data_IF_636399877435
#
_entry.id   IF_636399877435
#
_cell.length_a   1.000
_cell.length_b   1.000
_cell.length_c   1.000
_cell.angle_alpha   90.00
_cell.angle_beta   90.00
_cell.angle_gamma   90.00
#
_symmetry.space_group_name_H-M   'P 1'
#
loop_
_entity.id
_entity.type
_entity.pdbx_description
1 polymer ?
#
# COMPACT_ATOMS: atom_id res chain seq x y z
N UNK A 1 -32.13 -28.06 21.58
CA UNK A 1 -32.47 -26.85 21.11
C UNK A 1 -31.39 -26.71 19.87
N UNK A 2 -31.57 -26.57 19.01
CA UNK A 2 -31.25 -25.66 17.91
C UNK A 2 -30.59 -24.17 17.71
N UNK A 3 -29.42 -23.73 18.31
CA UNK A 3 -28.83 -22.62 18.00
C UNK A 3 -29.30 -22.27 16.37
N UNK A 4 -30.20 -21.42 16.08
CA UNK A 4 -30.14 -20.70 14.69
C UNK A 4 -28.74 -19.97 14.43
N UNK A 5 -27.61 -20.39 13.98
CA UNK A 5 -26.71 -19.74 13.32
C UNK A 5 -27.43 -18.61 12.71
N UNK A 6 -27.25 -17.12 13.47
CA UNK A 6 -27.91 -16.08 12.36
C UNK A 6 -26.50 -15.70 11.50
N UNK A 7 -27.25 -15.73 10.32
CA UNK A 7 -26.06 -15.52 9.28
C UNK A 7 -26.06 -13.89 9.31
N UNK A 8 -24.48 -13.49 9.90
CA UNK A 8 -25.25 -11.95 9.44
C UNK A 8 -25.25 -11.73 8.20
N UNK A 9 -26.11 -10.84 7.99
CA UNK A 9 -26.68 -10.20 6.31
C UNK A 9 -25.63 -9.28 6.51
N UNK A 10 -25.02 -9.06 5.12
CA UNK A 10 -24.18 -8.81 4.36
C UNK A 10 -24.09 -6.63 4.68
N UNK A 11 -25.88 -5.98 4.29
CA UNK A 11 -26.17 -5.14 5.05
C UNK A 11 -26.00 -4.95 6.40
N UNK A 12 -26.25 -5.56 7.37
CA UNK A 12 -25.80 -5.65 8.88
C UNK A 12 -24.65 -4.85 9.03
N UNK A 13 -23.73 -5.35 8.04
CA UNK A 13 -22.71 -4.86 8.76
C UNK A 13 -22.19 -3.34 8.29
N UNK A 14 -22.37 -2.75 6.80
CA UNK A 14 -22.18 -1.96 6.05
C UNK A 14 -23.31 -0.66 6.98
N UNK A 15 -24.41 -1.06 7.75
CA UNK A 15 -25.11 -0.28 8.46
C UNK A 15 -24.69 -0.03 9.60
N UNK A 16 -23.85 -0.51 10.58
CA UNK A 16 -22.71 0.26 11.40
C UNK A 16 -21.42 0.07 11.57
N UNK A 17 -20.63 -0.05 10.26
CA UNK A 17 -19.73 0.68 9.85
C UNK A 17 -19.16 2.11 9.11
N UNK A 18 -20.27 2.42 8.17
CA UNK A 18 -20.53 3.97 7.90
C UNK A 18 -20.97 4.96 8.44
N UNK A 19 -21.45 4.69 9.98
CA UNK A 19 -21.52 5.93 10.91
C UNK A 19 -20.67 5.48 11.75
N UNK A 20 -19.95 4.58 12.30
CA UNK A 20 -18.63 4.04 13.13
C UNK A 20 -17.25 4.91 12.68
N UNK A 21 -17.42 4.46 10.87
CA UNK A 21 -16.15 5.25 10.60
C UNK A 21 -16.13 6.96 10.25
N UNK A 22 -17.28 7.58 9.92
CA UNK A 22 -17.66 9.28 9.97
C UNK A 22 -17.26 9.35 11.55
N UNK A 23 -17.83 8.85 12.51
CA UNK A 23 -17.26 9.40 13.64
C UNK A 23 -15.74 9.27 14.46
N UNK A 24 -15.17 7.78 13.89
CA UNK A 24 -14.33 7.95 14.75
C UNK A 24 -12.50 7.42 13.59
N UNK A 25 -13.26 7.81 12.03
CA UNK A 25 -11.82 7.72 11.34
C UNK A 25 -10.83 8.55 11.46
N UNK A 26 -9.75 8.25 11.34
CA UNK A 26 -8.65 8.83 11.84
C UNK A 26 -8.78 10.29 11.10
N UNK A 27 -8.14 10.72 10.97
CA UNK A 27 -7.88 11.96 10.62
C UNK A 27 -6.50 12.09 9.35
N UNK A 28 -7.01 11.42 7.99
CA UNK A 28 -5.56 11.14 7.37
C UNK A 28 -5.70 12.31 6.15
N UNK A 29 -4.40 13.10 5.77
CA UNK A 29 -4.52 14.18 5.18
C UNK A 29 -4.88 13.55 3.46
N UNK A 30 -4.51 12.39 2.88
CA UNK A 30 -5.34 11.87 1.67
C UNK A 30 -6.84 11.71 1.73
N UNK A 31 -7.32 11.85 3.15
CA UNK A 31 -8.73 11.30 2.93
C UNK A 31 -9.53 12.67 3.07
N UNK A 32 -8.79 13.81 3.08
CA UNK A 32 -9.58 14.81 3.35
C UNK A 32 -10.28 15.48 1.57
N UNK A 33 -11.24 16.24 1.59
CA UNK A 33 -12.15 16.57 0.66
C UNK A 33 -11.52 16.98 -0.72
N UNK A 34 -10.68 17.80 -0.02
CA UNK A 34 -9.51 19.16 -0.79
C UNK A 34 -8.17 17.96 -1.57
N UNK A 35 -8.08 16.56 -1.18
CA UNK A 35 -7.09 15.58 -1.75
C UNK A 35 -7.42 15.37 -3.24
N UNK A 36 -6.78 15.70 -4.37
CA UNK A 36 -7.10 15.46 -5.81
C UNK A 36 -6.62 13.69 -6.01
N UNK A 37 -7.24 13.47 -7.62
CA UNK A 37 -6.92 12.36 -7.58
C UNK A 37 -5.78 11.40 -7.38
N UNK A 38 -4.80 12.19 -7.63
CA UNK A 38 -3.56 12.15 -7.66
C UNK A 38 -2.52 11.92 -5.98
N UNK A 39 -3.07 13.17 -5.78
CA UNK A 39 -2.84 12.85 -4.49
C UNK A 39 -3.29 11.66 -3.28
N UNK A 40 -4.36 11.03 -3.80
CA UNK A 40 -5.10 9.49 -3.66
C UNK A 40 -4.06 8.39 -4.06
N UNK A 41 -3.64 8.68 -5.40
CA UNK A 41 -2.57 7.58 -5.91
C UNK A 41 -1.41 7.34 -5.40
N UNK A 42 -0.65 8.67 -5.19
CA UNK A 42 0.51 8.91 -4.24
C UNK A 42 0.54 8.00 -2.98
N UNK A 43 -0.20 8.39 -2.14
CA UNK A 43 -1.08 7.89 -0.99
C UNK A 43 -0.56 6.26 -0.80
N UNK A 44 -1.50 5.69 -1.74
CA UNK A 44 -2.09 4.50 -2.18
C UNK A 44 -0.79 3.72 -1.88
N UNK A 45 -0.06 4.03 -3.37
CA UNK A 45 1.67 3.69 -3.41
C UNK A 45 2.45 3.73 -2.14
N UNK A 46 2.54 5.04 -1.86
CA UNK A 46 3.42 4.86 -0.69
C UNK A 46 2.79 4.47 0.59
N UNK A 47 1.88 3.90 0.73
CA UNK A 47 1.45 2.85 1.99
C UNK A 47 1.45 1.27 1.62
N UNK A 48 2.00 1.11 0.55
CA UNK A 48 1.99 -0.56 0.61
C UNK A 48 3.36 -0.80 1.02
N UNK A 49 2.70 -1.86 2.24
CA UNK A 49 3.88 -2.16 2.97
C UNK A 49 4.50 -0.85 4.21
N UNK A 50 4.27 0.10 4.02
CA UNK A 50 4.88 1.16 5.24
C UNK A 50 3.86 2.16 5.74
N UNK A 51 3.97 2.13 6.93
CA UNK A 51 3.13 2.36 8.06
C UNK A 51 2.65 3.90 8.23
N UNK A 52 1.32 4.15 8.26
CA UNK A 52 1.13 5.63 7.98
C UNK A 52 2.03 6.61 8.80
N UNK A 53 2.37 6.44 10.06
CA UNK A 53 3.32 7.57 10.44
C UNK A 53 4.47 7.83 9.68
N UNK A 54 4.98 6.88 8.43
CA UNK A 54 6.26 7.13 7.80
C UNK A 54 5.93 8.03 6.53
N UNK A 55 4.62 7.79 6.34
CA UNK A 55 3.78 8.25 4.75
C UNK A 55 3.44 9.74 4.77
N UNK A 56 3.33 10.22 6.17
CA UNK A 56 2.18 11.09 5.26
C UNK A 56 3.34 12.15 5.93
N UNK A 57 4.40 13.18 6.25
CA UNK A 57 5.73 14.01 5.76
C UNK A 57 6.17 13.87 4.32
N UNK A 58 6.75 12.22 3.81
CA UNK A 58 6.84 12.64 2.45
C UNK A 58 6.16 12.60 1.34
N UNK A 59 4.62 12.56 1.59
CA UNK A 59 3.45 12.69 0.98
C UNK A 59 3.19 14.21 0.78
N UNK A 60 2.97 14.77 1.14
CA UNK A 60 2.86 16.25 1.61
C UNK A 60 4.07 16.51 0.96
N UNK A 61 5.52 16.59 1.28
CA UNK A 61 6.76 17.07 0.34
C UNK A 61 6.31 16.53 -1.05
N UNK A 62 5.90 15.71 -1.44
CA UNK A 62 5.78 15.38 -2.72
C UNK A 62 5.11 15.66 -3.46
N UNK A 63 3.67 16.36 -2.75
CA UNK A 63 2.46 16.89 -3.65
C UNK A 63 2.72 18.51 -3.74
N UNK A 64 3.76 19.38 -2.56
CA UNK A 64 4.40 20.34 -2.62
C UNK A 64 5.17 19.93 -4.20
N UNK A 65 6.11 19.24 -4.42
CA UNK A 65 7.03 19.37 -5.39
C UNK A 65 6.19 18.58 -6.78
N UNK A 66 5.56 17.74 -7.06
CA UNK A 66 5.26 17.27 -7.80
C UNK A 66 3.92 17.32 -7.33
N UNK A 67 2.42 18.45 -7.67
CA UNK A 67 1.31 18.77 -7.36
C UNK A 67 0.45 17.94 -8.36
N UNK A 68 0.93 17.41 -9.61
CA UNK A 68 0.32 16.74 -10.97
C UNK A 68 0.88 16.09 -10.87
N UNK A 69 0.33 15.04 -12.24
CA UNK A 69 1.39 13.68 -12.32
C UNK A 69 2.09 14.26 -13.64
N UNK A 70 1.62 15.08 -14.69
CA UNK A 70 3.23 15.71 -15.41
C UNK A 70 4.55 16.06 -14.69
N UNK A 71 3.76 17.31 -13.81
CA UNK A 71 4.91 17.60 -13.30
C UNK A 71 5.94 16.57 -12.39
N UNK A 72 5.58 15.28 -12.32
CA UNK A 72 6.08 14.13 -11.62
C UNK A 72 7.24 13.52 -12.87
N UNK A 73 6.53 13.55 -14.09
CA UNK A 73 6.47 12.86 -15.22
C UNK A 73 7.98 13.25 -15.58
N UNK A 74 7.78 14.71 -16.02
CA UNK A 74 8.95 16.15 -15.46
C UNK A 74 10.21 15.62 -15.05
N UNK A 75 10.10 14.88 -14.12
CA UNK A 75 10.98 15.19 -12.96
C UNK A 75 11.80 13.86 -13.26
N UNK A 76 13.49 14.31 -13.21
CA UNK A 76 14.67 13.40 -13.50
C UNK A 76 14.39 12.02 -12.29
N UNK A 77 14.65 10.78 -12.90
CA UNK A 77 14.30 9.74 -12.00
C UNK A 77 15.43 9.70 -10.38
N UNK A 78 16.74 9.89 -11.04
CA UNK A 78 17.35 10.13 -9.49
C UNK A 78 16.72 11.43 -8.85
N UNK A 79 16.31 12.31 -9.26
CA UNK A 79 15.22 13.30 -7.62
C UNK A 79 13.76 12.42 -7.32
N UNK A 80 12.89 11.82 -8.34
CA UNK A 80 12.45 10.62 -7.38
C UNK A 80 12.69 9.83 -6.61
N UNK A 81 14.07 9.50 -7.12
CA UNK A 81 14.67 8.25 -5.94
C UNK A 81 15.00 8.66 -4.65
N UNK A 82 15.61 10.10 -4.84
CA UNK A 82 16.04 10.61 -3.66
C UNK A 82 14.97 11.18 -3.01
N UNK A 83 13.81 12.11 -3.31
CA UNK A 83 12.45 12.38 -2.59
C UNK A 83 11.83 11.10 -2.00
N UNK A 84 12.04 9.77 -2.43
CA UNK A 84 11.92 8.83 -2.01
C UNK A 84 11.95 8.25 -0.51
N UNK A 85 13.47 8.31 -0.48
CA UNK A 85 14.21 8.43 0.80
C UNK A 85 13.94 6.79 1.37
N UNK A 86 13.37 6.67 2.75
CA UNK A 86 13.37 5.78 3.75
C UNK A 86 11.92 5.39 3.34
N UNK A 87 11.58 5.27 2.43
CA UNK A 87 10.34 4.78 2.42
C UNK A 87 10.13 2.99 2.10
N UNK A 88 11.61 2.64 1.78
CA UNK A 88 11.33 1.41 1.40
C UNK A 88 11.18 0.96 0.56
N UNK A 89 11.29 -0.52 -0.39
CA UNK A 89 11.27 -0.88 -1.51
C UNK A 89 10.90 0.28 -2.67
N UNK A 90 11.77 0.72 -3.16
CA UNK A 90 12.09 1.91 -4.09
C UNK A 90 11.54 1.85 -5.80
N UNK A 91 11.58 0.51 -5.76
CA UNK A 91 10.70 -0.12 -7.07
C UNK A 91 9.63 0.54 -7.43
N UNK A 92 8.90 0.96 -5.92
CA UNK A 92 7.39 1.98 -5.78
C UNK A 92 7.91 3.10 -6.09
N UNK A 93 8.68 3.96 -6.13
CA UNK A 93 8.96 4.98 -6.69
C UNK A 93 8.75 5.08 -8.40
N UNK A 94 9.89 4.05 -9.07
CA UNK A 94 10.01 4.28 -10.28
C UNK A 94 8.76 3.74 -11.23
N UNK A 95 8.16 3.02 -10.33
CA UNK A 95 6.05 2.30 -11.24
C UNK A 95 5.91 4.04 -11.12
N UNK A 96 5.70 4.66 -9.75
CA UNK A 96 5.16 5.53 -9.75
C UNK A 96 5.06 6.83 -10.81
N UNK A 97 6.67 6.93 -11.15
CA UNK A 97 7.18 7.63 -11.98
C UNK A 97 6.55 7.42 -13.47
N UNK A 98 6.62 6.28 -13.86
CA UNK A 98 6.19 5.43 -15.16
C UNK A 98 4.55 5.99 -15.42
N UNK A 99 3.76 5.61 -14.12
CA UNK A 99 2.43 5.54 -14.02
C UNK A 99 2.27 7.01 -14.26
N UNK A 100 2.93 8.32 -13.81
CA UNK A 100 2.88 10.01 -13.62
C UNK A 100 2.91 10.18 -15.23
N UNK A 101 4.26 9.39 -16.53
CA UNK A 101 4.29 9.55 -17.53
C UNK A 101 3.43 9.43 -18.55
N UNK A 102 2.44 8.29 -18.25
CA UNK A 102 1.45 7.29 -19.00
C UNK A 102 0.22 8.41 -18.89
N UNK A 103 -0.17 8.66 -17.40
CA UNK A 103 -1.42 9.72 -17.04
C UNK A 103 -0.97 10.90 -17.78
N UNK A 104 -0.08 11.59 -17.95
CA UNK A 104 0.10 13.09 -18.53
C UNK A 104 0.35 12.97 -20.29
N UNK A 105 1.09 11.57 -20.62
CA UNK A 105 0.89 11.46 -21.92
C UNK A 105 -0.52 11.18 -23.04
N UNK A 106 -1.04 9.81 -22.26
CA UNK A 106 -2.18 8.97 -22.86
C UNK A 106 -3.55 9.53 -22.22
N UNK A 107 -3.77 10.67 -20.65
CA UNK A 107 -4.76 10.86 -19.87
C UNK A 107 -5.13 12.38 -19.76
N UNK A 108 -5.00 13.12 -20.94
CA UNK A 108 -4.50 14.59 -20.26
C UNK A 108 -4.27 15.13 -19.03
N UNK A 109 -3.59 14.29 -18.29
CA UNK A 109 -2.67 14.79 -16.63
C UNK A 109 -3.86 14.82 -15.76
N UNK A 110 -4.74 13.47 -16.08
CA UNK A 110 -5.48 13.24 -14.73
C UNK A 110 -5.96 12.43 -14.74
N UNK A 111 -6.11 11.34 -13.49
CA UNK A 111 -5.59 10.28 -13.04
C UNK A 111 -6.94 9.62 -13.41
N UNK A 112 -7.08 8.55 -13.65
CA UNK A 112 -8.57 7.87 -14.33
C UNK A 112 -9.29 7.32 -13.41
N UNK A 113 -10.45 7.40 -13.62
CA UNK A 113 -11.54 6.78 -13.13
C UNK A 113 -11.90 5.63 -12.95
N UNK A 114 -11.79 4.93 -13.98
CA UNK A 114 -12.16 3.25 -14.51
C UNK A 114 -10.86 2.44 -13.89
N UNK A 115 -11.28 1.48 -13.35
CA UNK A 115 -10.47 0.32 -12.55
C UNK A 115 -9.71 -0.29 -13.68
N UNK A 116 -9.83 -0.48 -14.99
CA UNK A 116 -9.84 -1.21 -15.88
C UNK A 116 -8.90 -0.47 -16.54
N UNK A 117 -8.71 0.94 -16.68
CA UNK A 117 -8.33 1.84 -17.32
C UNK A 117 -6.54 1.98 -16.40
N UNK A 118 -6.93 2.41 -15.03
CA UNK A 118 -6.13 1.65 -14.03
C UNK A 118 -5.05 0.92 -13.65
N UNK A 119 -5.66 -0.57 -13.93
CA UNK A 119 -4.95 -1.43 -13.68
C UNK A 119 -3.81 -1.35 -15.14
N UNK A 120 -4.20 -0.71 -16.37
CA UNK A 120 -3.90 -0.90 -17.29
C UNK A 120 -1.97 0.06 -17.31
N UNK A 121 -2.18 1.18 -15.87
CA UNK A 121 -1.08 2.02 -16.00
C UNK A 121 -0.02 1.52 -15.43
N UNK A 122 1.42 1.57 -15.59
CA UNK A 122 2.73 0.64 -15.19
C UNK A 122 2.50 0.65 -13.04
N UNK A 123 2.78 -0.09 -13.21
CA UNK A 123 3.03 -1.05 -11.47
C UNK A 123 1.42 -0.45 -10.92
N UNK A 124 0.05 -0.33 -10.94
CA UNK A 124 -1.19 -0.48 -10.85
C UNK A 124 -1.93 -1.28 -10.47
N UNK A 125 -1.43 -2.21 -9.61
CA UNK A 125 -2.14 -3.63 -9.75
C UNK A 125 -3.67 -3.30 -8.89
N UNK A 126 -4.22 -4.59 -9.27
CA UNK A 126 -6.29 -4.46 -8.46
C UNK A 126 -6.36 -3.65 -7.79
N UNK A 127 -5.60 -3.88 -6.30
CA UNK A 127 -5.49 -3.35 -5.30
C UNK A 127 -5.82 -1.98 -5.32
N UNK A 128 -4.74 -1.12 -6.01
CA UNK A 128 -4.40 0.34 -6.10
C UNK A 128 -5.84 1.26 -6.83
N UNK A 129 -5.78 0.32 -7.98
CA UNK A 129 -6.69 0.70 -9.23
C UNK A 129 -7.77 0.90 -8.24
N UNK A 130 -7.89 -0.23 -7.49
CA UNK A 130 -9.87 -0.13 -6.91
C UNK A 130 -9.59 0.94 -5.54
N UNK A 131 -8.58 0.79 -5.03
CA UNK A 131 -8.61 2.15 -4.05
C UNK A 131 -8.42 3.23 -4.55
N UNK A 132 -7.57 3.67 -5.96
CA UNK A 132 -8.26 5.26 -6.25
C UNK A 132 -9.38 5.37 -6.98
N UNK A 133 -10.49 4.12 -7.20
CA UNK A 133 -11.67 4.24 -7.34
C UNK A 133 -12.30 4.59 -6.83
N UNK A 134 -12.56 3.75 -5.60
CA UNK A 134 -13.21 4.00 -4.26
C UNK A 134 -13.00 5.26 -3.84
N UNK A 135 -11.40 5.44 -3.74
CA UNK A 135 -11.31 6.62 -2.72
C UNK A 135 -11.12 7.89 -3.21
N UNK A 136 -10.96 8.25 -4.34
CA UNK A 136 -10.78 9.57 -5.18
C UNK A 136 -12.42 9.99 -5.83
N UNK A 137 -12.86 8.96 -6.46
CA UNK A 137 -13.93 8.81 -7.68
C UNK A 137 -15.32 8.63 -6.45
N UNK A 138 -15.51 7.93 -5.42
CA UNK A 138 -16.43 7.69 -4.88
C UNK A 138 -17.17 6.54 -5.39
N UNK A 139 -16.52 5.36 -6.22
CA UNK A 139 -17.22 4.46 -7.10
C UNK A 139 -17.24 3.26 -6.20
N UNK A 140 -18.30 2.13 -6.46
CA UNK A 140 -18.85 1.09 -5.93
C UNK A 140 -17.58 0.30 -6.27
N UNK A 141 -16.84 -0.20 -5.94
CA UNK A 141 -15.53 -1.45 -5.99
C UNK A 141 -15.50 -1.83 -5.06
N UNK A 142 -14.95 -3.34 -4.76
CA UNK A 142 -14.45 -3.65 -3.48
C UNK A 142 -12.92 -3.13 -3.19
N UNK A 143 -12.34 -2.89 -2.35
CA UNK A 143 -10.76 -2.57 -1.91
C UNK A 143 -10.82 -3.77 -0.73
N UNK A 144 -9.65 -4.13 -1.03
CA UNK A 144 -9.50 -5.63 -0.24
C UNK A 144 -8.08 -5.67 0.17
N UNK A 145 -7.56 -5.20 0.99
CA UNK A 145 -6.45 -5.42 1.76
C UNK A 145 -5.82 -6.74 2.72
N UNK A 146 -4.83 -6.59 3.43
CA UNK A 146 -4.62 -7.47 4.26
C UNK A 146 -5.69 -7.08 5.51
N UNK A 147 -5.73 -6.22 5.77
CA UNK A 147 -6.60 -5.93 6.73
C UNK A 147 -8.32 -6.11 6.56
N UNK A 148 -8.59 -5.51 5.72
CA UNK A 148 -10.05 -5.90 4.96
C UNK A 148 -10.06 -7.56 4.90
N UNK A 149 -9.26 -8.68 4.47
CA UNK A 149 -9.43 -9.50 4.55
C UNK A 149 -9.38 -9.98 5.76
N UNK A 150 -8.37 -9.54 7.15
CA UNK A 150 -9.16 -10.23 8.56
C UNK A 150 -10.51 -9.86 8.75
N UNK A 151 -10.74 -8.74 8.50
CA UNK A 151 -11.56 -8.17 9.16
C UNK A 151 -13.43 -9.13 8.55
N UNK A 152 -12.47 -9.62 7.15
CA UNK A 152 -14.16 -10.39 7.09
C UNK A 152 -14.00 -11.89 7.06
N UNK A 153 -12.78 -12.62 7.68
CA UNK A 153 -12.33 -14.08 8.11
C UNK A 153 -12.90 -14.04 9.31
N UNK A 154 -12.90 -13.28 9.97
CA UNK A 154 -13.21 -12.93 11.42
C UNK A 154 -14.76 -12.78 11.72
N UNK A 155 -15.44 -11.05 10.75
CA UNK A 155 -16.60 -10.69 11.09
C UNK A 155 -17.94 -11.72 10.54
N UNK A 156 -16.82 -12.13 9.06
CA UNK A 156 -18.41 -13.29 8.18
C UNK A 156 -18.03 -14.65 8.18
N UNK A 157 -16.68 -14.74 8.08
CA UNK A 157 -16.05 -16.52 7.91
C UNK A 157 -16.26 -17.14 9.54
N UNK A 158 -16.00 -16.53 10.51
CA UNK A 158 -16.06 -16.71 12.04
C UNK A 158 -14.17 -17.66 11.74
N UNK A 159 -13.50 -17.13 10.81
CA UNK A 159 -11.80 -17.86 11.14
C UNK A 159 -10.84 -16.68 11.54
N UNK A 160 -9.92 -17.16 12.54
CA UNK A 160 -8.99 -16.44 13.32
C UNK A 160 -7.97 -15.02 12.14
N UNK A 161 -7.77 -16.25 10.98
CA UNK A 161 -7.27 -15.54 10.13
C UNK A 161 -7.64 -15.58 8.61
N UNK A 162 -7.40 -15.00 7.86
CA UNK A 162 -7.87 -14.88 5.94
C UNK A 162 -7.51 -16.30 5.53
N UNK A 163 -6.39 -16.75 5.79
CA UNK A 163 -5.31 -17.90 4.91
C UNK A 163 -5.03 -17.34 3.50
N UNK A 164 -4.57 -17.66 2.26
CA UNK A 164 -3.97 -17.25 1.38
C UNK A 164 -4.84 -16.32 0.80
N UNK A 165 -4.38 -15.56 -0.19
CA UNK A 165 -4.96 -14.68 -0.92
C UNK A 165 -5.81 -15.27 -2.37
N UNK A 166 -6.66 -15.26 -2.43
CA UNK A 166 -7.93 -15.67 -3.77
C UNK A 166 -8.31 -14.68 -4.42
N UNK A 167 -8.98 -14.83 -5.74
CA UNK A 167 -10.41 -13.97 -6.36
C UNK A 167 -11.41 -14.08 -5.67
N UNK A 168 -11.58 -14.73 -4.65
CA UNK A 168 -13.03 -14.93 -3.92
C UNK A 168 -12.73 -13.73 -2.89
N UNK A 169 -11.90 -13.57 -2.20
CA UNK A 169 -11.57 -12.34 -1.62
C UNK A 169 -12.24 -10.76 -1.99
N UNK A 170 -11.96 -10.45 -3.59
CA UNK A 170 -12.89 -9.34 -3.91
C UNK A 170 -14.51 -9.24 -3.69
N UNK A 171 -14.80 -10.85 -4.39
CA UNK A 171 -16.61 -11.59 -4.28
C UNK A 171 -17.05 -11.24 -2.96
N UNK A 172 -16.16 -11.49 -1.86
CA UNK A 172 -16.26 -11.89 -0.43
C UNK A 172 -16.88 -9.69 0.21
N UNK A 173 -16.36 -9.15 -0.23
CA UNK A 173 -16.22 -7.83 -0.26
C UNK A 173 -17.67 -7.16 -0.98
N UNK A 174 -17.48 -7.37 -2.30
CA UNK A 174 -18.61 -7.01 -3.20
C UNK A 174 -19.93 -7.29 -2.49
N UNK A 175 -20.28 -8.13 -1.87
CA UNK A 175 -21.69 -8.41 -1.39
C UNK A 175 -21.41 -7.48 -0.09
N UNK A 176 -21.02 -7.18 0.69
CA UNK A 176 -20.53 -6.43 2.17
C UNK A 176 -20.66 -5.37 1.76
N UNK A 177 -20.92 -4.24 0.30
CA UNK A 177 -20.83 -3.07 -0.10
C UNK A 177 -22.42 -2.58 -0.09
N UNK A 178 -22.99 -1.59 0.23
CA UNK A 178 -24.52 -0.92 0.27
C UNK A 178 -23.99 -0.93 -1.38
N UNK A 179 -25.54 -0.50 -2.13
CA UNK A 179 -25.99 -0.15 -3.35
C UNK A 179 -25.45 1.27 -3.63
N UNK A 180 -25.24 1.82 -2.68
CA UNK A 180 -24.85 3.64 -3.15
C UNK A 180 -23.74 3.74 -3.23
N UNK A 181 -23.43 4.72 -4.17
CA UNK A 181 -21.95 4.63 -4.62
C UNK A 181 -21.12 5.37 -2.89
N UNK A 182 -21.00 6.24 -2.57
CA UNK A 182 -20.92 7.08 -1.73
C UNK A 182 -20.67 6.04 -0.33
N UNK A 183 -21.58 5.50 -0.24
CA UNK A 183 -21.86 4.68 1.25
C UNK A 183 -20.99 3.28 0.81
N UNK A 184 -21.00 2.55 -0.27
CA UNK A 184 -20.00 1.64 -0.83
C UNK A 184 -18.38 2.09 -1.07
N UNK A 185 -18.02 3.33 -1.52
CA UNK A 185 -16.59 3.82 -1.06
C UNK A 185 -16.31 3.91 0.46
N UNK A 186 -17.21 4.55 1.17
CA UNK A 186 -17.17 4.81 2.71
C UNK A 186 -16.99 3.21 3.46
N UNK A 187 -17.72 2.35 3.12
CA UNK A 187 -18.12 1.22 3.48
C UNK A 187 -16.61 0.40 3.54
N UNK A 188 -16.19 0.41 2.44
CA UNK A 188 -14.36 0.37 1.59
C UNK A 188 -13.22 0.24 2.58
N UNK A 189 -13.75 1.79 2.94
CA UNK A 189 -12.70 2.53 3.98
C UNK A 189 -12.50 2.19 5.56
N UNK A 190 -14.05 1.98 5.71
CA UNK A 190 -14.70 1.53 7.23
C UNK A 190 -14.06 -0.03 7.48
N UNK A 191 -13.81 -1.00 6.45
CA UNK A 191 -13.49 -2.22 6.90
C UNK A 191 -12.03 -2.00 7.00
N UNK A 192 -11.48 -1.19 6.04
CA UNK A 192 -9.93 -1.20 6.13
C UNK A 192 -9.47 -0.54 7.59
N UNK A 193 -10.16 0.49 7.90
CA UNK A 193 -9.97 1.48 9.70
C UNK A 193 -10.25 0.37 10.97
N UNK A 194 -11.39 -0.47 10.46
CA UNK A 194 -11.67 -1.59 11.40
C UNK A 194 -10.60 -2.31 11.66
N UNK A 195 -9.77 -3.19 10.66
CA UNK A 195 -8.62 -4.08 10.53
C UNK A 195 -7.51 -3.07 11.17
N UNK A 196 -7.26 -2.08 10.98
CA UNK A 196 -6.33 -1.39 10.90
C UNK A 196 -5.64 -0.92 12.48
N UNK A 197 -7.04 -0.61 13.09
CA UNK A 197 -7.36 0.25 14.08
C UNK A 197 -7.59 -0.56 15.40
N UNK A 198 -8.61 -1.67 14.88
CA UNK A 198 -9.74 -2.62 16.34
C UNK A 198 -8.87 -3.81 16.05
N UNK A 199 -9.49 -4.35 14.62
CA UNK A 199 -9.59 -5.57 14.20
C UNK A 199 -8.38 -5.95 14.22
N UNK A 200 -7.12 -5.57 14.91
CA UNK A 200 -5.54 -6.00 14.35
C UNK A 200 -4.96 -7.35 14.51
N UNK A 201 -4.13 -7.91 14.02
CA UNK A 201 -3.53 -9.05 13.95
C UNK A 201 -3.51 -9.53 14.72
N UNK A 202 -2.82 -9.39 16.19
CA UNK A 202 -2.37 -9.30 17.45
C UNK A 202 -2.97 -8.58 18.34
N UNK A 203 -3.67 -9.30 19.01
CA UNK A 203 -4.18 -8.47 20.38
C UNK A 203 -5.87 -7.59 19.97
N UNK A 204 -7.01 -8.22 18.92
CA UNK A 204 -7.36 -7.07 18.78
C UNK A 204 -8.57 -6.73 19.57
N UNK A 205 -9.00 -5.34 19.86
CA UNK A 205 -9.78 -5.23 20.54
C UNK A 205 -11.05 -5.00 20.46
N UNK A 206 -11.86 -6.51 20.58
CA UNK A 206 -13.16 -6.64 20.48
C UNK A 206 -13.99 -5.94 21.39
N UNK A 207 -13.60 -5.38 22.72
CA UNK A 207 -14.78 -4.90 22.95
C UNK A 207 -15.15 -3.27 22.77
N UNK A 208 -13.87 -2.66 21.91
CA UNK A 208 -14.41 -1.39 21.27
C UNK A 208 -14.69 -1.68 19.75
N UNK A 209 -15.26 -3.22 19.43
CA UNK A 209 -15.51 -3.21 18.17
C UNK A 209 -17.29 -2.88 17.92
N UNK A 210 -16.96 -1.83 17.05
CA UNK A 210 -18.43 -1.87 16.70
C UNK A 210 -19.23 -2.94 15.81
N UNK A 211 -18.77 -4.04 14.91
CA UNK A 211 -19.65 -5.26 15.18
C UNK A 211 -19.49 -6.50 15.80
N UNK A 212 -18.91 -5.99 16.87
CA UNK A 212 -19.02 -7.12 17.83
C UNK A 212 -20.26 -8.24 18.06
N UNK A 213 -21.46 -7.89 17.87
CA UNK A 213 -22.51 -8.18 17.93
C UNK A 213 -22.88 -9.26 16.85
N UNK A 214 -22.30 -8.34 15.58
CA UNK A 214 -22.43 -9.50 13.95
C UNK A 214 -20.92 -10.39 13.94
N UNK A 215 -20.43 -10.49 14.58
CA UNK A 215 -18.94 -10.79 14.23
C UNK A 215 -19.15 -12.65 14.94
N UNK A 216 -18.68 -13.27 13.81
CA UNK A 216 -19.50 -14.50 13.17
C UNK A 216 -18.07 -15.35 14.19
N UNK A 217 -16.78 -14.57 14.28
CA UNK A 217 -15.84 -15.21 14.85
C UNK A 217 -15.59 -15.32 16.35
N UNK A 218 -16.30 -14.19 16.99
CA UNK A 218 -16.97 -14.02 18.49
C UNK A 218 -18.25 -15.04 18.84
N UNK A 219 -19.17 -14.98 17.71
CA UNK A 219 -20.13 -16.17 18.13
C UNK A 219 -19.61 -17.25 18.56
N UNK A 220 -18.58 -18.03 17.45
CA UNK A 220 -18.17 -18.93 17.45
C UNK A 220 -16.93 -19.65 18.73
N UNK A 221 -16.96 -18.75 19.71
CA UNK A 221 -16.34 -18.14 20.77
C UNK A 221 -14.55 -18.14 20.95
N UNK A 222 -14.28 -17.88 19.21
CA UNK A 222 -13.22 -17.28 18.82
C UNK A 222 -12.09 -18.10 18.51
N UNK A 223 -12.41 -19.60 17.58
CA UNK A 223 -11.13 -20.36 17.38
C UNK A 223 -9.94 -19.61 16.91
N UNK A 224 -9.09 -20.83 17.58
CA UNK A 224 -7.63 -20.60 16.90
C UNK A 224 -7.28 -20.58 15.49
N UNK A 225 -6.33 -20.03 14.85
CA UNK A 225 -5.98 -20.31 13.62
C UNK A 225 -5.51 -21.86 13.49
N UNK A 226 -5.61 -22.69 12.61
CA UNK A 226 -5.14 -24.09 12.26
C UNK A 226 -3.97 -24.28 11.32
N UNK A 227 -4.06 -23.24 10.27
CA UNK A 227 -3.26 -23.56 9.37
C UNK A 227 -1.49 -22.56 9.73
N UNK A 228 -1.32 -22.20 8.60
CA UNK A 228 0.52 -22.46 8.17
C UNK A 228 0.61 -20.53 9.15
N UNK A 229 1.91 -21.02 10.53
CA UNK A 229 2.44 -20.02 10.68
C UNK A 229 2.75 -19.22 9.87
N UNK A 230 2.64 -17.91 10.00
CA UNK A 230 3.82 -16.94 9.06
C UNK A 230 5.19 -16.87 9.79
N UNK A 231 6.50 -16.69 9.93
CA UNK A 231 7.23 -16.44 10.59
C UNK A 231 7.72 -15.27 9.86
N UNK A 232 7.85 -14.40 10.96
CA UNK A 232 8.30 -13.17 11.17
C UNK A 232 10.25 -13.17 10.17
N UNK A 233 10.45 -12.38 8.79
CA UNK A 233 11.41 -11.90 8.62
C UNK A 233 11.80 -11.24 9.62
N UNK A 234 13.20 -11.28 9.80
CA UNK A 234 14.48 -10.64 10.50
C UNK A 234 15.26 -9.22 9.40
N UNK A 235 15.25 -8.45 10.09
CA UNK A 235 15.70 -7.55 9.23
C UNK A 235 17.32 -7.32 9.28
N UNK A 236 18.26 -7.54 10.31
CA UNK A 236 19.77 -7.44 9.92
C UNK A 236 20.40 -8.79 9.06
N UNK A 237 21.30 -8.40 8.36
CA UNK A 237 21.93 -9.22 7.52
C UNK A 237 21.17 -9.67 6.29
N UNK A 238 19.77 -9.27 6.14
CA UNK A 238 19.28 -9.44 4.96
C UNK A 238 19.88 -8.64 3.77
N UNK A 239 19.52 -9.42 1.97
CA UNK A 239 20.04 -8.97 1.26
C UNK A 239 19.27 -7.15 0.95
N UNK A 240 17.93 -6.95 1.22
CA UNK A 240 17.39 -6.10 1.59
C UNK A 240 17.58 -4.73 2.56
N UNK A 241 18.57 -5.11 3.40
CA UNK A 241 19.15 -4.16 4.32
C UNK A 241 20.15 -3.28 3.59
N UNK A 242 21.23 -4.55 3.04
CA UNK A 242 21.83 -4.01 2.15
C UNK A 242 22.16 -3.22 1.05
N UNK A 243 21.23 -3.78 0.12
CA UNK A 243 20.64 -2.83 -0.24
C UNK A 243 19.79 -1.60 -0.27
N UNK A 244 19.27 -1.23 0.75
CA UNK A 244 18.85 -0.01 1.49
C UNK A 244 20.13 0.51 1.47
N UNK A 245 21.32 -0.15 1.43
CA UNK A 245 22.49 0.95 2.38
C UNK A 245 22.87 1.67 0.91
N UNK A 246 23.50 0.28 0.32
CA UNK A 246 24.13 1.01 -1.04
C UNK A 246 23.32 2.06 -1.72
N UNK A 247 21.64 2.10 -2.04
CA UNK A 247 21.35 2.79 -2.49
C UNK A 247 21.33 4.09 -1.54
N UNK A 248 21.01 4.26 0.00
CA UNK A 248 21.44 5.47 0.93
C UNK A 248 22.65 5.95 0.17
N UNK A 249 23.86 4.97 0.09
CA UNK A 249 25.22 6.39 0.01
C UNK A 249 24.66 6.65 -1.80
N UNK A 250 24.06 6.43 -2.73
CA UNK A 250 23.70 7.48 -4.08
C UNK A 250 22.95 8.25 -3.83
N UNK A 251 22.26 8.21 -2.48
CA UNK A 251 20.47 9.05 -2.74
C UNK A 251 21.52 10.30 -2.08
N UNK A 252 22.75 9.85 -1.18
CA UNK A 252 23.09 10.81 -0.24
C UNK A 252 24.37 12.14 -0.78
N UNK A 253 24.54 11.60 -2.03
CA UNK A 253 25.86 11.39 -3.29
C UNK A 253 25.28 13.01 -3.87
N UNK A 254 26.12 13.94 -4.46
CA UNK A 254 25.44 15.02 -5.28
C UNK A 254 25.16 14.22 -6.48
N UNK A 255 26.14 13.26 -7.13
CA UNK A 255 26.50 12.66 -7.96
C UNK A 255 27.33 11.63 -8.29
N UNK A 256 27.06 10.91 -9.58
CA UNK A 256 27.99 9.60 -9.10
C UNK A 256 28.93 8.99 -8.42
N UNK A 257 29.24 8.21 -7.65
CA UNK A 257 29.61 7.46 -6.30
C UNK A 257 31.06 6.72 -7.24
N UNK A 258 32.36 6.36 -7.16
CA UNK A 258 33.30 5.25 -7.39
C UNK A 258 32.84 4.34 -6.36
N UNK A 259 33.55 3.39 -7.23
CA UNK A 259 33.16 1.76 -6.32
C UNK A 259 33.27 1.55 -5.01
N UNK A 260 34.40 2.33 -4.71
CA UNK A 260 35.02 2.17 -3.13
C UNK A 260 33.94 2.48 -1.91
N UNK A 261 32.96 3.84 -2.54
CA UNK A 261 32.27 4.26 -1.43
C UNK A 261 31.27 3.28 -1.37
N UNK A 262 30.92 2.73 -2.28
CA UNK A 262 29.58 1.70 -2.04
C UNK A 262 29.86 0.75 -1.62
N UNK A 263 31.66 -0.12 -1.62
CA UNK A 263 31.88 -1.11 -1.12
C UNK A 263 31.88 -0.79 0.63
N UNK A 264 32.35 0.68 0.74
CA UNK A 264 32.40 0.95 2.35
C UNK A 264 31.22 0.58 3.07
N UNK A 265 29.66 0.50 1.84
CA UNK A 265 28.68 0.58 2.70
C UNK A 265 27.89 -0.80 3.52
N UNK A 266 28.87 -1.87 3.35
CA UNK A 266 28.50 -2.95 3.50
C UNK A 266 29.77 -3.66 3.73
N UNK A 267 30.58 -4.40 4.54
CA UNK A 267 31.83 -4.76 4.72
C UNK A 267 32.02 -5.83 5.55
N UNK A 268 31.21 -6.47 6.03
CA UNK A 268 30.78 -7.59 6.51
C UNK A 268 30.64 -8.98 5.79
N UNK A 269 30.34 -8.77 4.27
CA UNK A 269 30.03 -10.02 3.08
C UNK A 269 30.07 -8.86 1.63
N UNK A 270 31.33 -9.37 1.29
CA UNK A 270 31.75 -8.86 -0.09
C UNK A 270 30.94 -9.49 -1.01
N UNK A 271 30.57 -10.31 -1.07
CA UNK A 271 29.45 -11.83 -1.82
C UNK A 271 28.09 -10.63 -1.93
N UNK A 272 27.65 -10.80 -0.91
CA UNK A 272 26.49 -10.53 -0.57
C UNK A 272 25.98 -8.97 -0.93
N UNK A 273 27.31 -8.20 -1.01
CA UNK A 273 26.85 -6.81 -1.52
C UNK A 273 26.91 -6.71 -2.66
N UNK A 274 27.95 -7.72 -3.73
CA UNK A 274 28.23 -7.30 -5.23
C UNK A 274 26.81 -8.03 -5.56
N UNK A 275 26.05 -8.95 -5.41
CA UNK A 275 24.70 -9.72 -5.39
C UNK A 275 24.05 -9.09 -5.29
N UNK A 276 23.95 -7.94 -4.60
CA UNK A 276 22.79 -6.81 -3.90
C UNK A 276 22.90 -5.85 -4.90
N UNK A 277 23.96 -5.35 -5.14
CA UNK A 277 24.54 -4.09 -6.41
C UNK A 277 23.95 -4.64 -7.75
N UNK A 278 24.59 -6.14 -8.05
CA UNK A 278 24.18 -6.66 -9.15
C UNK A 278 22.12 -6.39 -9.42
N UNK A 279 21.35 -6.90 -8.19
CA UNK A 279 20.03 -6.59 -8.43
C UNK A 279 19.38 -5.28 -8.40
N UNK A 280 20.37 -4.19 -8.22
CA UNK A 280 19.92 -3.18 -7.96
C UNK A 280 20.35 -2.81 -9.40
N UNK A 281 21.09 -2.91 -10.13
CA UNK A 281 21.47 -2.48 -11.22
C UNK A 281 20.45 -3.47 -12.35
N UNK A 282 19.99 -4.38 -11.97
CA UNK A 282 18.78 -5.14 -12.57
C UNK A 282 17.61 -4.58 -12.74
N UNK A 283 17.06 -4.27 -11.66
CA UNK A 283 15.95 -3.00 -11.00
C UNK A 283 15.94 -1.75 -11.26
N UNK A 284 17.23 -1.25 -12.31
CA UNK A 284 16.77 -0.37 -12.51
C UNK A 284 17.13 0.72 -11.50
N UNK A 285 17.78 0.73 -10.41
CA UNK A 285 17.53 1.31 -9.44
C UNK A 285 18.82 2.12 -9.26
N UNK A 286 20.35 1.68 -10.24
CA UNK A 286 21.39 1.85 -10.65
C UNK A 286 22.10 1.95 -11.82
N UNK A 287 22.82 3.01 -11.98
CA UNK A 287 23.47 2.80 -13.04
C UNK A 287 24.61 2.79 -13.09
N UNK A 288 25.67 1.68 -13.78
CA UNK A 288 27.18 1.86 -13.87
C UNK A 288 27.57 3.35 -15.58
N UNK A 289 28.28 3.50 -15.62
CA UNK A 289 28.83 4.70 -15.96
C UNK A 289 29.93 4.07 -16.58
N UNK A 290 30.33 4.60 -17.95
CA UNK A 290 31.35 3.95 -18.33
C UNK A 290 33.04 4.16 -17.89
N UNK A 291 32.90 5.21 -17.00
CA UNK A 291 34.03 5.63 -16.22
C UNK A 291 33.89 4.24 -15.01
N UNK A 292 33.02 3.43 -14.93
CA UNK A 292 33.36 2.53 -13.66
C UNK A 292 32.38 3.28 -12.26
N UNK A 293 32.06 4.61 -11.92
CA UNK A 293 31.20 5.08 -11.39
C UNK A 293 29.89 4.46 -11.25
N UNK A 294 29.24 4.65 -9.95
CA UNK A 294 27.81 4.49 -10.13
C UNK A 294 27.04 5.21 -9.63
N UNK A 295 25.73 5.39 -10.46
CA UNK A 295 24.85 6.50 -10.30
C UNK A 295 23.23 6.03 -9.90
N UNK A 296 22.22 6.95 -9.41
CA UNK A 296 21.17 6.72 -9.74
C UNK A 296 20.62 6.72 -11.38
N UNK A 297 19.53 6.38 -11.77
CA UNK A 297 18.98 6.63 -13.33
C UNK A 297 19.13 7.78 -13.67
N UNK A 298 19.46 7.92 -14.64
CA UNK A 298 19.84 9.21 -15.66
C UNK A 298 20.66 10.53 -15.25
N UNK A 299 21.87 10.48 -14.06
CA UNK A 299 22.67 10.72 -13.73
C UNK A 299 24.20 10.55 -14.84
N UNK A 300 24.59 11.72 -14.76
CA UNK A 300 26.19 11.73 -15.30
C UNK A 300 27.14 12.42 -15.07
#
# INVERSE_FOLDING_TARGET
MATTTATTSPAALADVLVPWFRAHARDLPWRRPETTPWGVLVSEIMLQQTPVARVEGPWREWLERWPRPSAMAAAPVADVLRAWGRLGYPRRALRLHAAAQAIAAEHDDVVPEDVATLESLPGIGTYTARAVAAFAYGRRVPVVDTNVRRVVARAVHGRAEAGAASARDLADVEVLLPVGEADAATSSAALMELGATICVARGPRCADCPVLEHCAWQQRGRPAWDGPVRRAQTWAGTDRQVRGRLLAVLRDAPGPVPAPELESAWLTDPAQRARCLDSLLVDGLVEQLADGRFALPGET
#
